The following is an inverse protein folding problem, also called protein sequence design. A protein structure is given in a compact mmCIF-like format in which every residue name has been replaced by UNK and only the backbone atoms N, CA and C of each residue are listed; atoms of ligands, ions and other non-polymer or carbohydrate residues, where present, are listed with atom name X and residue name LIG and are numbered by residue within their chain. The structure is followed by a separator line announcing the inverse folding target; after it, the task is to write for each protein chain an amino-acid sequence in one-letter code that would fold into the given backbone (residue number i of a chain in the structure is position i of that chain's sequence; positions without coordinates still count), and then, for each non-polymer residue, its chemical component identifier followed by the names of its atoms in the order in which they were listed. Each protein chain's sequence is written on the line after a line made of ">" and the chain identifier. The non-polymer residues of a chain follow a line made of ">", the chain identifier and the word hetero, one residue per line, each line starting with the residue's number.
data_IF_637252073685
#
_entry.id   IF_637252073685
#
_cell.length_a   1.000
_cell.length_b   1.000
_cell.length_c   1.000
_cell.angle_alpha   90.00
_cell.angle_beta   90.00
_cell.angle_gamma   90.00
#
_symmetry.space_group_name_H-M   'P 1'
#
loop_
_entity.id
_entity.type
_entity.pdbx_description
1 polymer ?
#
# COMPACT_ATOMS: atom_id res chain seq x y z
N UNK A 1 -28.28 -13.62 -5.69
CA UNK A 1 -27.17 -13.51 -4.90
C UNK A 1 -27.31 -12.13 -4.25
N UNK A 2 -27.78 -12.45 -3.00
CA UNK A 2 -28.16 -11.24 -2.38
C UNK A 2 -27.09 -10.42 -2.25
N UNK A 3 -27.12 -9.25 -2.89
CA UNK A 3 -26.16 -8.44 -1.92
C UNK A 3 -27.01 -7.61 -0.47
N UNK A 4 -26.67 -8.29 0.56
CA UNK A 4 -26.74 -7.86 2.11
C UNK A 4 -26.09 -6.99 2.43
N UNK A 5 -27.17 -5.81 2.05
CA UNK A 5 -26.94 -4.29 2.98
C UNK A 5 -27.76 -4.98 4.22
N UNK A 6 -26.72 -4.99 5.27
CA UNK A 6 -27.49 -5.28 6.21
C UNK A 6 -27.34 -3.98 7.04
N UNK A 7 -28.06 -3.90 8.21
CA UNK A 7 -28.66 -2.63 8.60
C UNK A 7 -27.22 -2.10 9.52
N UNK A 8 -25.99 -2.61 9.63
CA UNK A 8 -24.56 -2.69 10.24
C UNK A 8 -23.82 -1.21 9.45
N UNK A 9 -23.30 -0.80 11.28
CA UNK A 9 -22.81 0.27 11.54
C UNK A 9 -21.59 -0.04 11.13
N UNK A 10 -20.36 0.54 9.71
CA UNK A 10 -19.15 -0.42 9.59
C UNK A 10 -18.27 -0.06 10.27
N UNK A 11 -17.73 -1.07 10.55
CA UNK A 11 -16.75 -0.87 11.71
C UNK A 11 -15.13 -0.53 10.93
N UNK A 12 -13.70 -0.58 11.83
CA UNK A 12 -12.95 -0.07 11.30
C UNK A 12 -12.07 -1.08 10.05
N UNK A 13 -12.47 -2.64 10.03
CA UNK A 13 -11.77 -3.31 9.56
C UNK A 13 -12.94 -3.37 8.20
N UNK A 14 -14.20 -3.03 8.04
CA UNK A 14 -14.70 -2.56 7.11
C UNK A 14 -14.06 -1.83 5.60
N UNK A 15 -13.73 -0.65 6.78
CA UNK A 15 -13.16 0.45 5.55
C UNK A 15 -11.75 0.21 5.11
N UNK A 16 -10.76 -0.46 6.27
CA UNK A 16 -9.28 -0.88 6.19
C UNK A 16 -9.69 -1.84 4.81
N UNK A 17 -10.39 -2.88 4.70
CA UNK A 17 -11.06 -4.15 3.81
C UNK A 17 -11.52 -3.00 2.30
N UNK A 18 -12.14 -2.12 2.60
CA UNK A 18 -12.59 -0.99 1.41
C UNK A 18 -11.54 -0.49 0.63
N UNK A 19 -10.39 -0.40 1.69
CA UNK A 19 -9.42 0.56 1.38
C UNK A 19 -8.31 -0.42 0.31
N UNK A 20 -8.44 -1.58 1.04
CA UNK A 20 -7.74 -2.85 0.31
C UNK A 20 -7.92 -2.96 -0.74
N UNK A 21 -9.33 -3.38 -1.24
CA UNK A 21 -9.90 -3.84 -2.21
C UNK A 21 -10.17 -2.45 -3.27
N UNK A 22 -9.83 -1.30 -3.00
CA UNK A 22 -9.95 -0.17 -3.78
C UNK A 22 -8.47 -0.33 -4.01
N UNK A 23 -6.95 -0.05 -4.02
CA UNK A 23 -5.92 -0.49 -4.28
C UNK A 23 -5.93 -1.51 -5.25
N UNK A 24 -6.12 -2.79 -4.77
CA UNK A 24 -6.18 -3.90 -5.63
C UNK A 24 -7.26 -3.66 -6.88
N UNK A 25 -8.54 -3.16 -6.95
CA UNK A 25 -9.13 -2.27 -8.27
C UNK A 25 -8.81 -1.69 -9.21
N UNK A 26 -8.15 -0.70 -8.43
CA UNK A 26 -7.50 0.70 -9.09
C UNK A 26 -6.12 -0.20 -9.78
N UNK A 27 -5.29 -0.76 -9.19
CA UNK A 27 -4.08 -1.40 -9.84
C UNK A 27 -4.63 -2.73 -11.18
N UNK A 28 -5.15 -3.54 -10.99
CA UNK A 28 -6.02 -3.99 -11.61
C UNK A 28 -6.93 -3.64 -13.36
N UNK A 29 -7.56 -2.19 -12.33
CA UNK A 29 -7.70 -1.59 -13.99
C UNK A 29 -6.43 -0.48 -14.94
N UNK A 30 -5.51 -0.27 -14.03
CA UNK A 30 -4.21 0.16 -14.36
C UNK A 30 -3.52 -0.96 -15.66
N UNK A 31 -3.55 -2.15 -14.96
CA UNK A 31 -2.97 -3.04 -15.62
C UNK A 31 -3.55 -3.67 -16.93
N UNK A 32 -5.10 -3.34 -17.36
CA UNK A 32 -6.02 -3.78 -17.91
C UNK A 32 -5.65 -2.66 -18.82
N UNK A 33 -5.53 -1.20 -18.67
CA UNK A 33 -5.78 -0.21 -19.91
C UNK A 33 -5.06 0.66 -20.29
N UNK A 34 -3.47 0.39 -20.11
CA UNK A 34 -2.39 0.80 -19.85
C UNK A 34 -1.37 -0.41 -20.36
N UNK A 35 -0.73 0.29 -21.53
CA UNK A 35 1.22 -0.75 -21.57
C UNK A 35 1.58 -0.38 -20.71
N UNK A 36 1.45 1.16 -20.47
CA UNK A 36 2.93 1.59 -19.25
C UNK A 36 3.41 1.01 -18.21
N UNK A 37 4.73 0.81 -18.24
CA UNK A 37 5.60 0.26 -16.98
C UNK A 37 5.82 1.45 -16.13
N UNK A 38 4.80 2.38 -16.22
CA UNK A 38 5.21 2.92 -14.91
C UNK A 38 4.23 2.94 -13.39
N UNK A 39 5.09 2.79 -12.63
CA UNK A 39 4.21 2.50 -10.95
C UNK A 39 4.51 3.91 -10.09
N UNK A 40 3.17 3.71 -9.31
CA UNK A 40 3.01 4.83 -7.97
C UNK A 40 2.67 4.70 -6.88
N UNK A 41 3.91 4.86 -5.78
CA UNK A 41 3.39 4.32 -4.65
C UNK A 41 2.03 5.18 -4.47
N UNK A 42 1.35 4.63 -2.88
CA UNK A 42 -0.07 5.46 -2.73
C UNK A 42 0.39 5.61 -1.31
N UNK A 43 -0.57 6.52 -0.92
CA UNK A 43 -1.08 6.38 0.72
C UNK A 43 -2.34 7.58 0.55
N UNK A 44 -2.96 6.87 1.10
CA UNK A 44 -4.54 7.05 1.45
C UNK A 44 -5.21 7.32 2.96
N UNK A 45 -5.13 8.98 3.49
CA UNK A 45 -5.74 8.55 4.85
C UNK A 45 -7.60 8.78 4.56
N UNK A 46 -8.25 8.05 5.30
CA UNK A 46 -9.52 8.00 5.53
C UNK A 46 -9.65 8.75 6.46
N UNK A 47 -10.39 9.81 6.78
CA UNK A 47 -10.86 10.63 8.09
C UNK A 47 -11.72 10.43 8.27
N UNK A 48 -12.66 10.19 9.51
CA UNK A 48 -14.14 9.56 9.73
C UNK A 48 -14.20 10.73 11.38
N UNK A 49 -14.98 10.85 11.88
CA UNK A 49 -15.47 11.89 12.87
C UNK A 49 -14.66 11.36 14.25
N UNK A 50 -14.35 10.16 14.04
CA UNK A 50 -13.68 9.55 14.94
C UNK A 50 -12.51 8.30 15.35
N UNK A 51 -11.78 8.33 13.60
CA UNK A 51 -11.12 7.54 13.17
C UNK A 51 -10.23 8.32 12.09
N UNK A 52 -8.41 7.99 11.98
CA UNK A 52 -8.00 8.34 10.89
C UNK A 52 -7.22 7.09 10.80
N UNK A 53 -8.06 6.13 9.55
CA UNK A 53 -7.33 5.14 8.89
C UNK A 53 -6.31 5.28 7.40
N UNK A 54 -5.54 4.76 7.96
CA UNK A 54 -4.20 5.08 6.39
C UNK A 54 -3.85 3.96 5.88
N UNK A 55 -4.21 4.00 4.41
CA UNK A 55 -3.35 2.41 3.92
C UNK A 55 -2.30 3.06 3.30
N UNK A 56 -1.43 2.05 3.05
CA UNK A 56 -0.09 2.66 2.46
C UNK A 56 0.36 1.56 0.97
N UNK A 57 0.52 1.98 0.26
CA UNK A 57 1.67 1.12 -0.74
C UNK A 57 2.83 1.28 -1.35
N UNK A 58 4.09 1.20 -0.72
CA UNK A 58 5.45 2.25 -1.17
C UNK A 58 5.77 2.62 0.21
N UNK A 59 6.74 3.97 -0.56
CA UNK A 59 7.91 4.57 0.52
C UNK A 59 7.15 5.93 0.93
N UNK A 60 6.03 6.36 0.41
CA UNK A 60 5.48 7.47 0.64
C UNK A 60 4.87 7.37 2.09
N UNK A 61 4.47 8.13 3.01
CA UNK A 61 4.78 8.41 4.62
C UNK A 61 3.47 9.18 4.68
N UNK A 62 3.00 8.73 5.94
CA UNK A 62 1.72 9.14 6.88
C UNK A 62 1.92 9.56 8.18
N UNK A 63 1.79 10.90 8.96
CA UNK A 63 1.74 10.77 10.06
C UNK A 63 0.95 11.88 10.93
N UNK A 64 0.58 11.29 11.79
CA UNK A 64 -0.33 12.64 12.46
C UNK A 64 0.27 13.31 14.01
N UNK A 65 -0.06 14.18 13.60
CA UNK A 65 0.69 15.58 14.56
C UNK A 65 -1.14 15.48 15.66
N UNK A 66 -0.76 15.27 16.49
CA UNK A 66 -1.84 15.60 17.82
C UNK A 66 -1.34 15.45 19.53
N UNK A 67 -1.90 16.14 20.15
CA UNK A 67 -0.95 16.73 21.31
C UNK A 67 -0.12 16.72 21.77
N UNK A 68 0.80 17.80 20.92
CA UNK A 68 1.78 17.77 20.72
C UNK A 68 2.89 16.91 20.55
N UNK A 69 2.62 15.55 19.92
CA UNK A 69 3.18 14.32 19.25
C UNK A 69 2.83 14.02 18.22
N UNK A 70 4.13 13.15 17.70
CA UNK A 70 3.84 12.98 15.96
C UNK A 70 3.67 11.55 16.10
N UNK A 71 2.76 10.83 15.30
CA UNK A 71 2.25 9.45 15.60
C UNK A 71 2.25 9.06 13.91
N UNK A 72 3.71 7.98 13.57
CA UNK A 72 3.89 7.39 12.54
C UNK A 72 2.43 6.52 12.00
N UNK A 73 1.68 7.06 11.12
CA UNK A 73 0.52 6.20 10.56
C UNK A 73 0.55 5.38 9.44
N UNK A 74 1.97 5.16 8.99
CA UNK A 74 2.00 4.18 7.85
C UNK A 74 3.54 3.97 8.41
N UNK A 75 3.83 2.45 7.43
CA UNK A 75 5.42 2.30 7.50
C UNK A 75 5.87 2.36 5.94
N UNK A 76 7.06 2.71 5.65
CA UNK A 76 7.90 2.52 3.94
C UNK A 76 7.93 1.11 4.08
N UNK A 77 6.95 0.53 2.61
CA UNK A 77 7.37 -0.62 2.45
C UNK A 77 8.97 0.00 1.18
N UNK A 78 10.04 -1.03 2.08
CA UNK A 78 11.06 -0.86 1.71
C UNK A 78 11.68 -2.37 1.50
N UNK A 79 12.07 -2.88 0.20
CA UNK A 79 12.52 -3.77 -0.32
C UNK A 79 13.28 -4.72 0.70
N UNK A 80 14.37 -4.52 1.93
CA UNK A 80 14.69 -4.64 2.92
C UNK A 80 14.45 -4.75 4.40
N UNK A 81 13.09 -4.37 4.50
CA UNK A 81 11.89 -4.62 5.71
C UNK A 81 11.95 -6.19 5.72
N UNK A 82 12.15 -7.24 6.72
CA UNK A 82 12.77 -8.52 7.02
C UNK A 82 11.07 -9.23 6.17
N UNK A 83 9.81 -8.90 6.64
CA UNK A 83 9.09 -9.37 5.88
C UNK A 83 8.62 -9.15 4.47
N UNK A 84 8.97 -7.80 3.93
CA UNK A 84 8.50 -7.58 2.61
C UNK A 84 9.83 -8.51 1.57
N UNK A 85 11.03 -8.48 2.18
CA UNK A 85 12.27 -9.35 2.23
C UNK A 85 12.23 -10.70 1.79
N UNK A 86 11.40 -11.00 3.02
CA UNK A 86 10.72 -12.53 2.67
C UNK A 86 9.72 -12.95 1.87
N UNK A 87 8.74 -12.32 1.90
CA UNK A 87 7.44 -12.22 0.59
C UNK A 87 8.43 -11.93 -0.84
N UNK A 88 9.53 -11.27 -1.17
CA UNK A 88 9.93 -11.06 -2.26
C UNK A 88 10.78 -12.66 -2.39
N UNK A 89 11.12 -12.86 -1.65
CA UNK A 89 12.09 -14.49 -1.46
C UNK A 89 10.97 -15.59 -2.39
N UNK A 90 9.98 -15.75 -1.20
CA UNK A 90 9.32 -16.33 -1.04
C UNK A 90 8.39 -16.58 -2.98
N UNK A 91 8.05 -15.43 -3.17
CA UNK A 91 7.55 -14.67 -5.16
C UNK A 91 8.91 -15.56 -6.16
N UNK A 92 9.88 -16.02 -5.60
CA UNK A 92 11.18 -15.95 -6.23
C UNK A 92 12.00 -15.07 -6.94
N UNK A 93 11.96 -14.22 -5.77
CA UNK A 93 13.06 -12.75 -6.53
C UNK A 93 13.76 -12.70 -5.19
N UNK A 94 14.42 -11.70 -5.93
CA UNK A 94 15.96 -11.66 -4.68
C UNK A 94 15.72 -9.50 -4.44
N UNK A 95 16.22 -9.34 -3.49
CA UNK A 95 17.23 -7.54 -3.42
C UNK A 95 18.15 -7.21 -3.30
N UNK A 96 19.16 -6.48 -3.93
CA UNK A 96 20.47 -6.32 -3.73
C UNK A 96 20.34 -4.66 -3.71
N UNK A 97 20.56 -3.82 -2.52
CA UNK A 97 21.17 -2.52 -2.55
C UNK A 97 19.89 -2.25 -2.69
N UNK A 98 18.64 -2.60 -1.63
CA UNK A 98 17.93 -1.66 -0.96
C UNK A 98 16.65 -1.99 -2.21
N UNK A 99 16.97 -2.86 -3.68
CA UNK A 99 16.23 -2.77 -4.72
C UNK A 99 15.79 -4.17 -4.69
N UNK A 100 14.90 -4.47 -5.12
CA UNK A 100 13.68 -5.79 -5.87
C UNK A 100 15.01 -6.02 -7.29
N UNK A 101 15.12 -7.08 -7.44
CA UNK A 101 16.22 -7.54 -8.51
C UNK A 101 17.40 -6.04 -8.81
N UNK A 102 17.56 -5.37 -8.18
CA UNK A 102 18.51 -4.56 -8.13
C UNK A 102 17.78 -3.20 -8.98
N UNK A 103 16.78 -3.16 -9.29
CA UNK A 103 15.93 -2.44 -9.85
C UNK A 103 15.12 -1.26 -9.14
N UNK A 104 13.95 -2.15 -8.47
CA UNK A 104 13.26 -1.10 -8.34
C UNK A 104 13.39 -0.56 -6.59
N UNK A 105 13.45 0.42 -5.95
CA UNK A 105 13.53 0.94 -4.77
C UNK A 105 12.02 0.83 -3.51
N UNK A 106 11.46 0.25 -4.03
CA UNK A 106 9.87 -0.10 -3.22
C UNK A 106 9.56 -1.37 -3.12
N UNK A 107 9.29 -1.95 -2.39
CA UNK A 107 8.05 -3.57 -2.60
C UNK A 107 6.73 -3.61 -2.86
N UNK A 108 6.04 -2.62 -2.80
CA UNK A 108 5.03 -2.11 -2.63
C UNK A 108 4.39 -1.06 -3.97
N UNK A 109 3.71 -0.68 -4.37
CA UNK A 109 3.20 0.05 -5.38
C UNK A 109 2.18 -0.43 -5.79
N UNK A 110 1.63 0.62 -7.38
CA UNK A 110 0.70 0.26 -8.09
C UNK A 110 1.69 0.19 -9.35
N UNK A 111 0.91 -0.13 -10.37
CA UNK A 111 1.56 -0.47 -11.82
C UNK A 111 2.87 -1.13 -11.45
N UNK A 112 4.04 -0.35 -12.15
CA UNK A 112 5.42 -1.59 -11.95
C UNK A 112 4.98 -2.68 -12.08
N UNK A 113 4.27 -3.09 -13.67
CA UNK A 113 4.06 -3.85 -14.58
C UNK A 113 5.17 -5.07 -14.45
N UNK A 114 6.30 -4.97 -14.69
CA UNK A 114 7.60 -6.10 -15.04
C UNK A 114 8.10 -6.65 -14.10
N UNK A 115 7.08 -6.58 -12.47
CA UNK A 115 7.32 -7.03 -11.67
C UNK A 115 6.28 -7.94 -11.15
N UNK A 116 5.38 -7.60 -11.97
CA UNK A 116 3.62 -8.06 -11.39
C UNK A 116 4.18 -9.60 -11.97
N UNK A 117 3.78 -10.49 -11.41
CA UNK A 117 2.99 -12.11 -11.59
C UNK A 117 2.97 -12.71 -13.20
N UNK A 118 2.01 -11.91 -13.49
CA UNK A 118 2.12 -12.03 -14.98
C UNK A 118 3.24 -11.82 -16.18
N UNK A 119 3.49 -10.17 -16.08
CA UNK A 119 4.70 -10.37 -16.71
C UNK A 119 5.99 -10.61 -16.20
N UNK A 120 6.41 -10.81 -15.43
CA UNK A 120 7.54 -11.54 -15.11
C UNK A 120 7.81 -12.79 -15.40
N UNK A 121 6.74 -13.42 -15.86
CA UNK A 121 6.21 -15.01 -16.27
C UNK A 121 6.75 -14.65 -17.50
N UNK A 122 5.68 -14.04 -18.51
CA UNK A 122 5.67 -13.77 -19.61
C UNK A 122 7.32 -13.39 -20.55
N UNK A 123 8.34 -13.03 -18.94
CA UNK A 123 9.25 -12.63 -19.55
C UNK A 123 10.55 -13.99 -19.32
N UNK A 124 9.90 -15.82 -18.66
CA UNK A 124 10.50 -16.38 -18.55
C UNK A 124 10.90 -16.49 -17.35
N UNK A 125 10.83 -15.46 -16.02
CA UNK A 125 11.17 -15.11 -14.58
C UNK A 125 11.06 -16.51 -14.01
N UNK A 126 11.50 -17.27 -13.08
CA UNK A 126 10.66 -18.31 -12.20
C UNK A 126 10.23 -17.59 -10.87
N UNK A 127 9.28 -16.77 -11.15
CA UNK A 127 8.48 -16.40 -10.30
C UNK A 127 7.13 -17.11 -9.86
N UNK A 128 6.72 -16.88 -8.76
CA UNK A 128 5.05 -17.75 -7.90
C UNK A 128 4.59 -16.68 -7.94
N UNK A 129 4.75 -15.43 -7.20
CA UNK A 129 3.59 -14.52 -7.34
C UNK A 129 4.63 -13.17 -7.70
N UNK A 130 3.76 -11.70 -7.25
CA UNK A 130 4.14 -10.59 -7.47
C UNK A 130 5.65 -9.66 -6.88
N UNK A 131 6.61 -9.82 -7.21
CA UNK A 131 7.78 -9.27 -6.65
C UNK A 131 7.18 -7.59 -5.94
N UNK A 132 6.31 -6.90 -6.55
CA UNK A 132 5.94 -5.86 -5.84
C UNK A 132 4.51 -5.59 -5.94
N UNK A 133 3.71 -5.47 -4.44
CA UNK A 133 2.49 -5.84 -4.20
C UNK A 133 1.85 -4.53 -4.80
N UNK A 134 0.12 -4.49 -4.92
CA UNK A 134 -0.36 -3.59 -4.86
C UNK A 134 -0.95 -4.04 -3.02
N UNK A 135 -0.97 -4.75 -2.68
CA UNK A 135 -1.63 -4.45 -1.15
C UNK A 135 -1.52 -3.82 0.08
N UNK A 136 -1.78 -2.96 0.24
CA UNK A 136 -1.68 -1.81 1.39
C UNK A 136 -2.01 -2.66 2.41
N UNK A 137 -0.64 -2.08 3.33
CA UNK A 137 -0.79 -2.15 5.28
C UNK A 137 -1.92 -0.94 5.45
N UNK A 138 -2.82 -1.36 6.47
CA UNK A 138 -3.52 -0.21 7.06
C UNK A 138 -3.65 -0.20 8.51
N UNK A 139 -3.22 1.17 9.41
CA UNK A 139 -3.14 1.27 10.60
C UNK A 139 -4.43 2.56 10.54
N UNK A 140 -4.57 2.46 11.79
CA UNK A 140 -5.97 3.14 12.13
C UNK A 140 -5.51 3.92 13.31
N UNK A 141 -6.11 5.18 14.06
CA UNK A 141 -5.67 5.64 15.12
C UNK A 141 -7.15 6.54 15.44
N UNK A 142 -8.02 5.94 16.44
CA UNK A 142 -9.23 6.77 17.28
C UNK A 142 -9.02 7.96 18.24
N UNK A 143 -10.03 8.61 17.95
CA UNK A 143 -9.95 10.11 18.77
C UNK A 143 -11.37 10.48 19.12
N UNK A 144 -11.53 11.27 19.95
CA UNK A 144 -12.45 11.62 20.49
C UNK A 144 -13.45 12.82 19.88
N UNK A 145 -12.79 13.54 18.95
CA UNK A 145 -12.96 14.88 18.06
C UNK A 145 -11.98 14.84 17.22
N UNK A 146 -12.81 15.48 16.01
CA UNK A 146 -11.97 15.69 15.09
C UNK A 146 -11.08 17.33 15.55
N UNK A 147 -11.26 18.22 16.81
CA UNK A 147 -10.99 19.49 17.23
C UNK A 147 -9.17 18.44 17.48
N UNK A 148 -9.06 17.33 17.93
CA UNK A 148 -8.20 17.04 18.49
C UNK A 148 -7.24 16.69 17.38
N UNK A 149 -7.66 16.95 16.33
CA UNK A 149 -6.73 16.38 15.19
C UNK A 149 -6.02 17.65 14.78
N UNK A 150 -4.87 18.44 14.42
CA UNK A 150 -4.51 19.29 13.94
C UNK A 150 -4.05 19.35 12.54
N UNK A 151 -2.91 18.35 12.34
CA UNK A 151 -2.56 17.48 10.99
C UNK A 151 -2.13 16.26 10.61
N UNK A 152 -2.84 15.97 9.62
CA UNK A 152 -2.12 14.82 9.16
C UNK A 152 -1.66 15.18 7.56
N UNK A 153 0.01 14.71 8.47
CA UNK A 153 0.74 14.90 7.13
C UNK A 153 1.22 13.78 5.99
N UNK A 154 1.47 13.70 4.78
CA UNK A 154 1.44 12.80 3.80
C UNK A 154 2.99 13.28 2.88
N UNK A 155 3.81 13.04 3.33
CA UNK A 155 4.71 12.75 2.28
C UNK A 155 5.02 12.24 1.84
N UNK A 156 5.12 12.71 0.10
CA UNK A 156 5.27 11.74 -0.95
C UNK A 156 6.95 11.18 -1.13
N UNK A 157 7.04 9.99 -1.65
CA UNK A 157 7.82 9.33 -1.78
C UNK A 157 9.26 10.96 -2.92
N UNK A 158 10.28 10.12 -2.78
CA UNK A 158 11.39 10.85 -3.41
C UNK A 158 11.83 9.78 -4.61
N UNK A 159 11.85 10.41 -5.66
CA UNK A 159 12.62 8.80 -6.64
C UNK A 159 14.15 8.71 -6.44
N UNK A 160 14.90 8.08 -5.57
CA UNK A 160 15.78 7.53 -5.76
C UNK A 160 16.60 6.81 -6.34
#
# INVERSE_FOLDING_TARGET
>A
MDAGCGDGLLTVEDLADALREAFLATDAHFMRSSSSQAGSTAVVALVTRTYVIVANAGDSRCVLWREGRVLPLSVDHKPDRPDELQRIKDAGGWVAHGRVLHILAVARSLGDRDFKYEASLAAGMPITADLVSASPEAADEQFNSLDNITACYVRLSTAE
#
